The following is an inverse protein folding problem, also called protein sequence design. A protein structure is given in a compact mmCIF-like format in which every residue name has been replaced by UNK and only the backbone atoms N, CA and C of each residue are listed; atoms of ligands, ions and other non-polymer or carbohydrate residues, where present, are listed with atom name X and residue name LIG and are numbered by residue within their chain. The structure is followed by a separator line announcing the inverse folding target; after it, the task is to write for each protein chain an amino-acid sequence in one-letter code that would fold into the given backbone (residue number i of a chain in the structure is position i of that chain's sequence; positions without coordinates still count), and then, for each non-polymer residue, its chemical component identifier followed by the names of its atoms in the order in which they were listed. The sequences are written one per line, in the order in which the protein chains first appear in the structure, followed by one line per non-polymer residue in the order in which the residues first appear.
data_IF_563750493608
#
_entry.id   IF_563750493608
#
_cell.length_a   1.000
_cell.length_b   1.000
_cell.length_c   1.000
_cell.angle_alpha   90.00
_cell.angle_beta   90.00
_cell.angle_gamma   90.00
#
_symmetry.space_group_name_H-M   'P 1'
#
loop_
_entity.id
_entity.type
_entity.pdbx_description
1 polymer ?
#
# COMPACT_ATOMS: atom_id res chain seq x y z
N UNK A 1 -59.51 8.50 -52.32
CA UNK A 1 -59.49 8.75 -53.68
C UNK A 1 -57.99 8.15 -53.67
N UNK A 2 -58.37 6.75 -54.61
CA UNK A 2 -57.35 6.08 -55.42
C UNK A 2 -56.42 6.77 -55.78
N UNK A 3 -55.67 5.69 -56.42
CA UNK A 3 -55.36 4.52 -56.77
C UNK A 3 -53.81 4.00 -56.70
N UNK A 4 -53.04 3.05 -56.61
CA UNK A 4 -52.89 1.70 -57.43
C UNK A 4 -51.94 2.15 -58.24
N UNK A 5 -51.05 1.39 -58.67
CA UNK A 5 -50.32 -0.03 -59.28
C UNK A 5 -48.71 -0.09 -59.47
N UNK A 6 -48.13 -1.29 -58.82
CA UNK A 6 -48.11 -2.57 -59.46
C UNK A 6 -46.75 -2.86 -60.49
N UNK A 7 -45.72 -3.80 -60.05
CA UNK A 7 -45.40 -4.73 -60.35
C UNK A 7 -44.13 -4.09 -61.22
N UNK A 8 -43.28 -4.96 -61.08
CA UNK A 8 -42.29 -5.59 -61.94
C UNK A 8 -40.90 -6.38 -61.11
N UNK A 9 -40.87 -7.34 -60.65
CA UNK A 9 -39.24 -8.25 -60.79
C UNK A 9 -39.42 -8.38 -62.60
N UNK A 10 -38.09 -8.65 -62.38
CA UNK A 10 -37.33 -9.38 -62.45
C UNK A 10 -35.60 -9.95 -62.26
N UNK A 11 -35.32 -10.65 -61.76
CA UNK A 11 -34.00 -11.73 -61.71
C UNK A 11 -32.61 -10.84 -62.10
N UNK A 12 -31.80 -11.39 -61.91
CA UNK A 12 -30.65 -11.51 -62.17
C UNK A 12 -28.94 -11.81 -60.83
N UNK A 13 -28.72 -12.78 -61.01
CA UNK A 13 -27.49 -13.76 -60.49
C UNK A 13 -26.54 -13.26 -59.76
N UNK A 14 -26.28 -14.18 -59.57
CA UNK A 14 -24.94 -14.03 -58.81
C UNK A 14 -24.13 -13.42 -57.37
N UNK A 15 -23.91 -13.80 -56.31
CA UNK A 15 -23.11 -14.89 -55.77
C UNK A 15 -21.91 -14.35 -55.28
N UNK A 16 -21.64 -13.66 -54.40
CA UNK A 16 -20.39 -13.64 -53.44
C UNK A 16 -21.03 -13.51 -52.08
N UNK A 17 -20.78 -14.96 -51.26
CA UNK A 17 -20.77 -14.97 -49.97
C UNK A 17 -19.40 -14.45 -49.55
N UNK A 18 -19.76 -13.17 -49.02
CA UNK A 18 -18.40 -12.26 -48.30
C UNK A 18 -18.14 -13.48 -46.90
N UNK A 19 -17.30 -14.42 -46.38
CA UNK A 19 -17.42 -15.49 -45.38
C UNK A 19 -16.57 -14.31 -44.15
N UNK A 20 -17.11 -13.91 -43.46
CA UNK A 20 -16.88 -12.94 -42.48
C UNK A 20 -16.29 -13.67 -41.47
N UNK A 21 -14.75 -14.26 -41.51
CA UNK A 21 -14.22 -14.69 -40.92
C UNK A 21 -14.16 -13.76 -39.56
N UNK A 22 -14.84 -14.16 -38.45
CA UNK A 22 -15.09 -13.15 -36.92
C UNK A 22 -13.27 -13.97 -36.77
N UNK A 23 -12.50 -13.30 -36.65
CA UNK A 23 -11.34 -13.49 -35.55
C UNK A 23 -11.44 -13.04 -34.36
N UNK A 24 -12.62 -14.04 -33.69
CA UNK A 24 -12.38 -14.51 -32.27
C UNK A 24 -10.73 -14.26 -31.89
N UNK A 25 -10.57 -13.17 -31.32
CA UNK A 25 -9.78 -12.92 -30.67
C UNK A 25 -9.62 -13.24 -29.20
N UNK A 26 -9.15 -14.62 -29.28
CA UNK A 26 -9.42 -15.40 -27.79
C UNK A 26 -7.99 -14.83 -26.97
N UNK A 27 -8.89 -13.75 -26.33
CA UNK A 27 -7.87 -13.36 -25.24
C UNK A 27 -7.13 -14.32 -24.69
N UNK A 28 -6.43 -14.45 -24.44
CA UNK A 28 -5.32 -15.73 -23.67
C UNK A 28 -5.54 -14.97 -22.33
N UNK A 29 -6.31 -16.05 -21.34
CA UNK A 29 -6.32 -15.29 -20.16
C UNK A 29 -5.22 -14.94 -19.29
N UNK A 30 -4.66 -13.51 -19.14
CA UNK A 30 -3.78 -13.22 -18.31
C UNK A 30 -3.12 -13.99 -17.19
N UNK A 31 -2.61 -14.85 -16.68
CA UNK A 31 -2.07 -15.43 -15.58
C UNK A 31 -1.48 -14.49 -14.68
N UNK A 32 -2.75 -13.67 -14.03
CA UNK A 32 -2.89 -13.03 -12.41
C UNK A 32 -2.63 -14.17 -11.60
N UNK A 33 -1.09 -13.49 -11.25
CA UNK A 33 -1.88 -14.62 -9.81
C UNK A 33 -2.40 -13.70 -8.98
N UNK A 34 -3.61 -14.25 -8.36
CA UNK A 34 -4.03 -13.69 -6.90
C UNK A 34 -3.99 -14.44 -5.69
N UNK A 35 -4.17 -13.42 -4.70
CA UNK A 35 -4.17 -14.33 -2.99
C UNK A 35 -5.78 -14.89 -2.78
N UNK A 36 -5.63 -15.81 -2.21
CA UNK A 36 -6.47 -16.38 -1.70
C UNK A 36 -5.99 -16.37 0.45
N UNK A 37 -7.34 -15.16 0.98
CA UNK A 37 -6.89 -15.34 2.25
C UNK A 37 -7.79 -15.88 2.80
N UNK A 38 -6.72 -16.68 3.79
CA UNK A 38 -7.62 -17.54 5.02
C UNK A 38 -7.91 -17.19 6.10
N UNK A 39 -9.30 -18.31 6.95
CA UNK A 39 -9.32 -17.47 8.15
C UNK A 39 -8.70 -17.93 9.18
N UNK A 40 -7.40 -18.52 9.03
CA UNK A 40 -6.23 -18.38 9.98
C UNK A 40 -5.56 -17.23 10.11
N UNK A 41 -5.38 -16.36 8.77
CA UNK A 41 -4.92 -15.36 8.36
C UNK A 41 -3.99 -15.44 7.10
N UNK A 42 -3.37 -16.80 6.77
CA UNK A 42 -2.29 -17.04 5.80
C UNK A 42 -3.25 -16.83 4.50
N UNK A 43 -2.08 -16.12 3.67
CA UNK A 43 -2.63 -16.02 2.44
C UNK A 43 -1.46 -16.87 1.31
N UNK A 44 -2.51 -17.35 0.43
CA UNK A 44 -1.75 -18.52 -0.53
C UNK A 44 -1.95 -17.55 -2.05
N UNK A 45 -0.87 -17.51 -2.55
CA UNK A 45 -0.49 -17.19 -4.13
C UNK A 45 -1.35 -18.39 -4.68
N UNK A 46 -1.91 -17.97 -5.55
CA UNK A 46 -2.80 -18.48 -6.62
C UNK A 46 -2.71 -18.17 -8.47
N UNK A 47 -2.75 -19.51 -8.77
CA UNK A 47 -2.21 -19.17 -10.27
C UNK A 47 -3.66 -18.92 -11.18
N UNK A 48 -4.77 -20.00 -10.19
CA UNK A 48 -6.60 -20.30 -10.56
C UNK A 48 -6.99 -20.84 -9.21
N UNK A 49 -8.29 -20.51 -9.13
CA UNK A 49 -9.07 -21.43 -8.79
C UNK A 49 -10.46 -21.51 -8.97
N UNK A 50 -11.58 -22.32 -8.60
CA UNK A 50 -12.48 -23.46 -8.98
C UNK A 50 -13.23 -23.63 -7.46
N UNK A 51 -14.47 -22.82 -7.70
CA UNK A 51 -15.61 -23.41 -6.20
C UNK A 51 -16.29 -25.04 -6.74
N UNK A 52 -16.14 -25.52 -6.22
CA UNK A 52 -16.38 -26.96 -6.57
C UNK A 52 -17.04 -27.56 -5.21
N UNK A 53 -18.72 -27.31 -5.05
CA UNK A 53 -19.46 -27.40 -4.02
C UNK A 53 -19.23 -26.43 -3.02
N UNK A 54 -18.73 -26.80 -1.95
CA UNK A 54 -18.42 -26.65 -0.51
C UNK A 54 -16.69 -26.55 -0.37
N UNK A 55 -16.36 -26.96 -1.13
CA UNK A 55 -14.63 -26.15 -1.63
C UNK A 55 -14.00 -25.52 -2.84
N UNK A 56 -12.70 -24.93 -2.18
CA UNK A 56 -12.31 -24.72 -3.37
C UNK A 56 -11.39 -24.99 -3.86
N UNK A 57 -10.71 -25.74 -5.33
CA UNK A 57 -9.91 -25.60 -5.83
C UNK A 57 -8.70 -24.66 -6.19
N UNK A 58 -7.45 -24.83 -5.70
CA UNK A 58 -7.27 -23.61 -5.80
C UNK A 58 -5.70 -24.10 -6.49
N UNK A 59 -5.45 -23.44 -7.63
CA UNK A 59 -4.10 -23.46 -8.01
C UNK A 59 -2.81 -23.22 -8.03
N UNK A 60 -1.73 -23.36 -7.87
CA UNK A 60 -0.57 -22.91 -7.37
C UNK A 60 0.60 -23.09 -8.44
N UNK A 61 1.91 -22.57 -8.08
CA UNK A 61 3.23 -23.20 -8.55
C UNK A 61 3.46 -24.61 -8.57
N UNK A 62 3.07 -25.12 -7.41
CA UNK A 62 3.81 -26.75 -7.13
C UNK A 62 2.13 -27.72 -7.43
N UNK A 63 1.30 -27.25 -8.14
CA UNK A 63 0.00 -27.72 -7.90
C UNK A 63 -1.11 -27.61 -7.55
N UNK A 64 -2.43 -28.04 -7.17
CA UNK A 64 -3.54 -27.76 -6.49
C UNK A 64 -4.01 -28.81 -5.30
N UNK A 65 -4.40 -27.49 -4.65
CA UNK A 65 -4.78 -28.10 -2.92
C UNK A 65 -6.90 -27.06 -2.92
N UNK A 66 -7.03 -28.23 -2.15
CA UNK A 66 -8.53 -28.23 -1.82
C UNK A 66 -8.55 -27.67 -0.62
N UNK A 67 -9.32 -26.84 -0.35
CA UNK A 67 -9.73 -25.66 0.77
C UNK A 67 -11.17 -25.78 1.17
N UNK A 68 -11.82 -25.71 2.28
CA UNK A 68 -13.45 -25.94 2.47
C UNK A 68 -13.50 -24.07 2.27
N UNK A 69 -14.73 -24.04 1.69
CA UNK A 69 -15.27 -22.65 1.49
C UNK A 69 -15.40 -21.80 2.61
N UNK A 70 -15.29 -22.55 3.50
CA UNK A 70 -15.55 -21.81 5.39
C UNK A 70 -14.24 -20.86 5.44
N UNK A 71 -13.21 -21.65 5.17
CA UNK A 71 -11.91 -21.16 5.30
C UNK A 71 -11.46 -19.52 4.55
N UNK A 72 -12.20 -19.79 3.94
CA UNK A 72 -11.71 -18.96 2.74
C UNK A 72 -12.60 -17.45 3.19
N UNK A 73 -11.85 -16.37 3.35
CA UNK A 73 -12.37 -15.02 3.53
C UNK A 73 -12.15 -14.02 3.03
N UNK A 74 -11.54 -13.96 1.33
CA UNK A 74 -11.35 -13.38 0.70
C UNK A 74 -10.52 -13.75 -0.89
N UNK A 75 -11.02 -14.05 -1.98
CA UNK A 75 -9.69 -13.78 -3.00
C UNK A 75 -9.42 -12.40 -3.79
N UNK A 76 -7.99 -12.10 -3.61
CA UNK A 76 -7.98 -10.92 -3.97
C UNK A 76 -6.93 -10.79 -5.40
N UNK A 77 -7.02 -10.29 -6.40
CA UNK A 77 -6.26 -9.91 -7.79
C UNK A 77 -5.18 -9.37 -6.82
N UNK A 78 -4.02 -10.18 -7.95
CA UNK A 78 -2.82 -9.97 -7.70
C UNK A 78 -2.82 -8.50 -8.20
N UNK A 79 -2.91 -7.33 -7.24
CA UNK A 79 -2.70 -5.61 -8.21
C UNK A 79 -1.32 -5.75 -8.50
N UNK A 80 -1.16 -5.59 -9.84
CA UNK A 80 -0.23 -5.59 -10.36
C UNK A 80 0.19 -4.24 -10.37
N UNK A 81 1.02 -3.59 -9.60
CA UNK A 81 1.37 -2.73 -8.74
C UNK A 81 2.36 -2.11 -10.17
N UNK A 82 1.65 -1.14 -11.53
CA UNK A 82 2.13 -0.50 -12.12
C UNK A 82 2.57 0.36 -11.46
N UNK A 83 3.95 0.47 -11.02
CA UNK A 83 4.81 1.58 -10.33
C UNK A 83 4.49 2.83 -10.93
N UNK A 84 3.89 3.32 -10.84
CA UNK A 84 3.41 5.18 -10.84
C UNK A 84 4.49 5.42 -11.01
N UNK A 85 5.31 6.20 -12.09
CA UNK A 85 7.10 6.92 -11.56
C UNK A 85 6.78 7.08 -10.45
N UNK A 86 7.62 7.12 -9.56
CA UNK A 86 7.85 7.25 -7.57
C UNK A 86 8.28 8.78 -8.41
N UNK A 87 7.23 9.79 -8.25
CA UNK A 87 7.74 11.40 -8.62
C UNK A 87 8.42 11.07 -6.63
N UNK A 88 9.25 11.67 -5.97
CA UNK A 88 9.77 11.68 -5.08
C UNK A 88 8.77 12.42 -3.96
N UNK A 89 8.26 11.62 -3.20
CA UNK A 89 7.57 11.95 -2.16
C UNK A 89 8.40 13.44 -1.51
N UNK A 90 8.01 14.61 -2.10
CA UNK A 90 8.62 15.66 -1.51
C UNK A 90 7.19 16.37 -0.26
N UNK A 91 7.95 16.40 0.70
CA UNK A 91 6.82 17.09 1.81
C UNK A 91 6.89 18.10 1.16
N UNK A 92 5.53 18.48 0.75
CA UNK A 92 4.99 19.65 0.21
C UNK A 92 5.32 20.77 1.38
N UNK A 93 6.15 22.25 0.94
CA UNK A 93 6.31 22.84 2.01
C UNK A 93 4.53 23.03 2.45
N UNK A 94 4.64 23.54 3.48
CA UNK A 94 4.48 24.01 4.84
C UNK A 94 4.38 22.91 5.47
N UNK A 95 4.15 21.45 4.98
CA UNK A 95 3.78 20.27 5.84
C UNK A 95 5.05 19.81 6.57
N UNK A 96 6.13 20.20 5.92
CA UNK A 96 7.43 19.22 6.20
C UNK A 96 7.59 19.92 7.67
N UNK A 97 7.62 21.02 8.21
CA UNK A 97 8.11 22.10 9.56
C UNK A 97 7.33 21.35 10.15
N UNK A 98 6.08 20.94 10.17
CA UNK A 98 4.76 20.68 10.90
C UNK A 98 4.71 18.92 11.50
N UNK A 99 5.37 18.46 10.20
CA UNK A 99 5.80 17.04 10.32
C UNK A 99 7.31 16.85 11.72
N UNK A 100 8.46 17.26 11.15
CA UNK A 100 9.53 17.59 11.96
C UNK A 100 9.15 17.87 13.23
N UNK A 101 8.31 19.15 13.25
CA UNK A 101 7.98 19.44 14.82
C UNK A 101 7.19 18.41 15.75
N UNK A 102 6.31 17.83 14.69
CA UNK A 102 5.85 16.69 15.38
C UNK A 102 6.24 15.50 15.66
N UNK A 103 7.26 15.20 15.04
CA UNK A 103 8.43 14.02 15.05
C UNK A 103 8.57 14.44 16.53
N UNK A 104 9.56 15.16 16.50
CA UNK A 104 10.70 15.52 17.34
C UNK A 104 10.10 15.54 18.42
N UNK A 105 8.70 16.25 18.47
CA UNK A 105 7.72 16.37 20.01
C UNK A 105 7.28 15.10 20.42
N UNK A 106 7.02 13.95 19.74
CA UNK A 106 6.36 12.69 19.93
C UNK A 106 7.57 11.91 19.89
N UNK A 107 8.72 11.89 19.70
CA UNK A 107 9.90 10.79 19.60
C UNK A 107 9.24 9.70 18.16
N UNK A 108 8.54 10.25 17.61
CA UNK A 108 8.25 9.33 15.80
C UNK A 108 8.81 10.22 14.69
N UNK A 109 9.38 9.18 14.27
CA UNK A 109 10.17 9.46 12.60
C UNK A 109 9.29 10.24 11.72
N UNK A 110 10.04 11.01 11.39
CA UNK A 110 9.28 11.87 10.23
C UNK A 110 9.05 11.56 8.79
N UNK A 111 9.93 10.50 8.87
CA UNK A 111 9.63 9.65 7.44
C UNK A 111 8.23 8.85 7.41
N UNK A 112 8.33 8.33 8.90
CA UNK A 112 6.62 7.28 9.12
C UNK A 112 5.57 8.44 9.30
N UNK A 113 5.48 9.34 9.78
CA UNK A 113 4.64 10.46 9.60
C UNK A 113 4.54 10.37 8.21
N UNK A 114 5.40 11.11 7.49
CA UNK A 114 5.47 11.42 6.17
C UNK A 114 4.40 9.98 5.51
N UNK A 115 4.79 8.99 5.60
CA UNK A 115 4.29 7.88 4.51
C UNK A 115 2.81 7.76 5.39
N UNK A 116 2.55 8.22 6.41
CA UNK A 116 0.85 7.88 6.73
C UNK A 116 0.23 8.63 5.79
N UNK A 117 0.89 10.17 6.11
CA UNK A 117 0.42 11.59 5.17
C UNK A 117 -0.21 11.03 4.44
N UNK A 118 0.92 10.09 3.24
CA UNK A 118 0.99 10.01 2.01
C UNK A 118 -0.02 9.03 1.50
N UNK A 119 -0.17 8.37 2.54
CA UNK A 119 -1.15 7.02 2.55
C UNK A 119 -2.82 7.48 2.69
N UNK A 120 -2.82 8.53 4.02
CA UNK A 120 -4.15 8.17 4.15
C UNK A 120 -4.93 9.48 3.05
N UNK A 121 -4.07 10.62 2.99
CA UNK A 121 -4.29 11.89 2.06
C UNK A 121 -3.89 12.41 0.94
N UNK A 122 -2.80 11.42 0.72
CA UNK A 122 -2.03 12.13 -0.39
C UNK A 122 -1.31 13.65 -0.51
N UNK A 123 -1.22 14.20 0.69
CA UNK A 123 -1.55 15.07 1.31
C UNK A 123 -2.24 16.40 1.12
N UNK A 124 -3.58 15.59 0.76
CA UNK A 124 -4.60 17.19 0.83
C UNK A 124 -5.16 17.11 2.41
N UNK A 125 -4.81 18.43 2.66
CA UNK A 125 -5.59 18.92 4.64
C UNK A 125 -6.92 18.83 4.03
N UNK A 126 -8.06 18.75 2.55
CA UNK A 126 -8.92 18.67 2.94
C UNK A 126 -9.80 17.68 2.80
N UNK A 127 -8.82 16.24 2.75
CA UNK A 127 -9.07 15.04 2.38
C UNK A 127 -10.62 14.71 3.43
N UNK A 128 -11.63 13.73 2.82
CA UNK A 128 -12.72 13.61 3.57
C UNK A 128 -13.23 12.05 3.32
N UNK A 129 -13.24 11.30 4.43
CA UNK A 129 -13.17 9.51 4.00
C UNK A 129 -15.05 9.28 3.86
N UNK A 130 -15.00 8.20 3.26
CA UNK A 130 -16.61 7.26 3.49
C UNK A 130 -17.17 7.35 4.83
N UNK A 131 -15.85 7.37 5.63
CA UNK A 131 -15.94 7.07 7.01
C UNK A 131 -16.26 8.27 8.06
N UNK A 132 -16.00 9.64 7.53
CA UNK A 132 -15.56 10.96 7.60
C UNK A 132 -14.69 10.74 8.07
N UNK A 133 -13.52 9.82 8.39
CA UNK A 133 -12.37 10.58 8.89
C UNK A 133 -11.33 12.13 7.82
N UNK A 134 -10.79 12.60 8.51
CA UNK A 134 -10.73 14.04 7.66
C UNK A 134 -8.97 14.26 7.74
N UNK A 135 -8.59 15.22 7.05
CA UNK A 135 -7.23 15.81 7.04
C UNK A 135 -6.01 14.74 6.70
N UNK A 136 -5.25 15.65 6.69
CA UNK A 136 -3.88 14.71 6.23
C UNK A 136 -3.60 13.56 6.71
N UNK A 137 -3.91 13.20 7.85
CA UNK A 137 -3.79 12.15 8.89
C UNK A 137 -5.04 11.39 9.04
N UNK A 138 -6.23 11.56 8.40
CA UNK A 138 -7.16 11.14 8.30
C UNK A 138 -8.04 10.42 9.71
N UNK A 139 -8.24 11.12 10.52
CA UNK A 139 -8.74 11.38 12.34
C UNK A 139 -10.72 11.12 11.36
N UNK A 140 -10.75 10.52 12.49
CA UNK A 140 -11.92 10.20 13.05
C UNK A 140 -12.70 11.34 13.97
N UNK A 141 -13.96 11.75 13.93
CA UNK A 141 -14.33 13.24 14.51
C UNK A 141 -14.07 12.90 16.24
N UNK A 142 -14.50 11.45 16.32
CA UNK A 142 -14.37 11.22 17.68
C UNK A 142 -12.82 10.65 18.19
N UNK A 143 -12.08 10.46 17.59
CA UNK A 143 -10.92 10.05 17.87
C UNK A 143 -10.00 11.76 18.00
N UNK A 144 -10.42 12.68 17.13
CA UNK A 144 -9.44 13.91 17.11
C UNK A 144 -10.43 14.23 18.79
N UNK A 145 -11.91 14.40 18.87
CA UNK A 145 -12.30 14.75 20.20
C UNK A 145 -11.26 14.43 21.46
N UNK A 146 -11.44 13.05 21.43
CA UNK A 146 -10.65 12.56 22.51
C UNK A 146 -9.24 13.21 22.35
N UNK A 147 -8.68 13.43 21.55
CA UNK A 147 -6.92 14.00 21.53
C UNK A 147 -7.00 15.24 21.50
N UNK A 148 -8.18 16.45 21.86
CA UNK A 148 -8.76 17.19 22.13
C UNK A 148 -8.13 18.67 21.04
N UNK A 149 -8.63 17.51 19.83
CA UNK A 149 -8.15 18.99 18.53
C UNK A 149 -9.61 19.73 18.36
N UNK A 150 -9.32 21.15 18.52
CA UNK A 150 -10.01 21.91 18.04
C UNK A 150 -10.96 22.09 16.78
N UNK A 151 -10.00 22.35 15.91
CA UNK A 151 -9.85 21.79 14.03
C UNK A 151 -9.20 20.99 13.22
N UNK A 152 -10.52 20.04 12.72
CA UNK A 152 -9.34 18.96 12.67
C UNK A 152 -9.23 19.02 11.40
N UNK A 153 -9.53 19.93 10.29
CA UNK A 153 -8.78 20.38 9.17
C UNK A 153 -8.16 21.99 8.96
N UNK A 154 -7.86 21.97 10.29
CA UNK A 154 -6.30 22.54 10.40
C UNK A 154 -4.87 21.54 10.04
N UNK A 155 -4.34 21.97 9.23
CA UNK A 155 -2.92 20.89 8.99
C UNK A 155 -2.59 20.85 10.33
N UNK A 156 -2.21 21.72 11.09
CA UNK A 156 -1.02 21.98 12.48
C UNK A 156 -1.64 20.95 13.43
N UNK A 157 -2.83 20.99 13.76
CA UNK A 157 -3.91 20.33 15.10
C UNK A 157 -4.17 19.18 14.05
N UNK A 158 -3.87 18.08 13.19
CA UNK A 158 -4.31 17.43 12.29
C UNK A 158 -3.12 16.46 12.49
N UNK A 159 -2.01 17.00 12.05
CA UNK A 159 -0.04 16.35 12.03
C UNK A 159 -0.15 16.21 13.26
N UNK A 160 -0.11 17.47 14.88
CA UNK A 160 -0.06 16.98 15.68
C UNK A 160 -0.61 15.72 16.38
N UNK A 161 -2.33 15.62 16.43
CA UNK A 161 -2.41 14.91 17.33
C UNK A 161 -2.44 13.32 16.62
N UNK A 162 -2.52 13.63 15.03
CA UNK A 162 -2.34 12.11 14.14
C UNK A 162 -1.16 11.69 14.91
N UNK A 163 -0.10 12.12 15.07
CA UNK A 163 1.35 11.77 15.16
C UNK A 163 0.90 11.55 16.98
N UNK A 164 0.81 12.25 17.65
CA UNK A 164 0.22 11.98 18.95
C UNK A 164 -0.32 10.14 19.65
N UNK A 165 -1.43 10.42 18.34
CA UNK A 165 -2.19 8.73 18.43
C UNK A 165 -1.04 7.77 17.56
N UNK A 166 -0.98 8.17 16.60
CA UNK A 166 0.31 7.03 16.70
C UNK A 166 1.54 6.31 16.88
N UNK A 167 2.23 7.61 18.17
CA UNK A 167 3.04 7.15 18.91
C UNK A 167 2.10 6.25 20.01
N UNK A 168 1.21 6.46 20.58
CA UNK A 168 0.15 5.80 21.66
C UNK A 168 0.18 4.46 20.60
N UNK A 169 0.02 4.10 19.67
CA UNK A 169 -0.39 3.20 19.28
C UNK A 169 1.07 1.65 19.39
N UNK A 170 2.09 2.67 19.02
CA UNK A 170 3.05 2.15 18.93
C UNK A 170 3.75 1.94 20.26
N UNK A 171 3.89 2.71 21.31
CA UNK A 171 3.77 2.32 22.60
C UNK A 171 2.66 0.94 22.90
N UNK A 172 1.82 1.22 22.62
CA UNK A 172 0.90 0.42 23.16
C UNK A 172 1.15 -1.16 22.60
N UNK A 173 1.79 -1.32 21.12
CA UNK A 173 2.56 -2.64 20.73
C UNK A 173 3.91 -2.84 20.78
N UNK A 174 4.62 -2.42 21.89
CA UNK A 174 5.61 -2.67 21.84
C UNK A 174 6.73 -2.07 20.96
N UNK A 175 6.54 -0.97 20.16
CA UNK A 175 7.25 -0.90 19.08
C UNK A 175 6.70 -1.64 17.49
N UNK A 176 6.00 -2.64 17.51
CA UNK A 176 6.01 -3.61 16.79
C UNK A 176 4.90 -2.29 15.47
N UNK A 177 5.50 -1.90 14.48
CA UNK A 177 5.20 -0.91 13.27
C UNK A 177 3.70 -1.77 13.00
N UNK A 178 3.97 -3.03 12.46
CA UNK A 178 2.87 -3.50 11.85
C UNK A 178 1.20 -3.61 12.34
N UNK A 179 1.66 -3.99 13.97
CA UNK A 179 0.45 -3.77 14.76
C UNK A 179 0.25 -2.62 15.20
N UNK A 180 1.19 -1.61 15.36
CA UNK A 180 0.73 -0.13 15.57
C UNK A 180 0.14 0.81 14.25
N UNK A 181 0.52 0.16 12.83
CA UNK A 181 -0.33 0.44 11.72
C UNK A 181 -1.71 -0.01 11.57
N UNK A 182 -1.73 -1.42 11.65
CA UNK A 182 -2.98 -2.03 11.83
C UNK A 182 -4.49 -1.14 12.43
N UNK A 183 -3.66 -1.12 13.48
CA UNK A 183 -4.75 -0.53 14.77
C UNK A 183 -5.15 0.87 14.57
N UNK A 184 -4.18 2.05 14.02
CA UNK A 184 -4.42 3.22 13.08
C UNK A 184 -5.47 3.19 12.44
N UNK A 185 -5.62 2.30 11.57
CA UNK A 185 -6.30 1.90 10.27
C UNK A 185 -7.63 0.78 10.59
N UNK A 186 -7.74 -0.18 11.69
CA UNK A 186 -9.00 -0.80 11.75
C UNK A 186 -9.11 -0.17 13.52
N UNK A 187 -8.25 0.39 14.32
CA UNK A 187 -8.27 0.60 15.32
C UNK A 187 -7.93 -0.72 16.58
N UNK A 188 -7.93 -0.04 17.95
CA UNK A 188 -6.95 -0.98 18.81
C UNK A 188 -7.89 -2.32 19.24
N UNK A 189 -9.00 -1.76 19.09
CA UNK A 189 -10.10 -2.58 19.83
C UNK A 189 -10.14 -4.58 18.92
N UNK A 190 -10.01 -4.04 17.52
CA UNK A 190 -10.19 -4.74 16.30
C UNK A 190 -8.59 -6.11 16.42
N UNK A 191 -7.58 -5.14 16.54
CA UNK A 191 -6.39 -5.24 16.94
C UNK A 191 -5.86 -6.40 18.15
N UNK A 192 -6.74 -6.16 18.90
CA UNK A 192 -6.80 -7.09 20.29
C UNK A 192 -7.74 -8.17 20.48
N UNK A 193 -8.64 -7.53 19.74
CA UNK A 193 -9.71 -8.95 19.26
C UNK A 193 -8.84 -10.04 18.49
N UNK A 194 -8.24 -9.58 17.28
CA UNK A 194 -7.70 -10.88 16.55
C UNK A 194 -6.21 -11.33 17.18
N UNK A 195 -5.85 -10.73 18.18
CA UNK A 195 -4.47 -10.59 18.83
C UNK A 195 -3.13 -10.47 17.57
N UNK A 196 -4.00 -10.31 16.56
CA UNK A 196 -3.18 -9.92 15.26
C UNK A 196 -3.69 -8.98 14.47
N UNK A 197 -2.88 -8.73 13.12
CA UNK A 197 -3.15 -7.57 12.15
C UNK A 197 -4.66 -8.28 11.50
N UNK A 198 -5.72 -7.16 11.99
CA UNK A 198 -7.55 -8.36 11.53
C UNK A 198 -7.26 -8.69 9.72
N UNK A 199 -7.88 -9.50 9.48
CA UNK A 199 -8.13 -10.07 7.88
C UNK A 199 -8.92 -8.90 7.33
N UNK A 200 -8.97 -7.90 7.54
CA UNK A 200 -9.62 -6.76 6.90
C UNK A 200 -8.55 -6.37 5.64
N UNK A 201 -8.66 -6.72 4.05
CA UNK A 201 -8.40 -6.31 2.90
C UNK A 201 -7.86 -5.16 3.40
N UNK A 202 -8.53 -3.62 3.24
CA UNK A 202 -8.29 -2.49 3.59
C UNK A 202 -7.15 -2.04 4.94
N UNK A 203 -7.28 -3.08 5.81
CA UNK A 203 -6.35 -3.19 6.71
C UNK A 203 -4.63 -3.94 6.22
N UNK A 204 -5.04 -4.55 5.50
CA UNK A 204 -3.99 -5.65 5.40
C UNK A 204 -2.67 -4.53 3.93
N UNK A 205 -3.92 -4.28 2.88
CA UNK A 205 -3.46 -2.68 2.25
C UNK A 205 -3.17 -1.86 2.40
N UNK A 206 -3.72 -1.13 3.78
CA UNK A 206 -2.87 -0.30 4.22
C UNK A 206 -1.64 -0.33 5.03
N UNK A 207 -1.45 -1.08 6.02
CA UNK A 207 -0.20 -1.52 6.71
C UNK A 207 0.88 -1.58 5.60
N UNK A 208 0.69 -2.44 4.51
CA UNK A 208 1.66 -2.84 3.28
C UNK A 208 2.16 -1.82 2.82
N UNK A 209 1.05 -0.79 2.50
CA UNK A 209 1.51 0.67 1.88
C UNK A 209 2.48 1.74 2.11
N UNK A 210 1.75 1.67 3.65
CA UNK A 210 2.31 2.72 4.63
C UNK A 210 4.00 2.51 5.32
N UNK A 211 4.25 1.07 5.17
CA UNK A 211 5.77 0.40 5.52
C UNK A 211 6.82 0.17 4.22
N UNK A 212 5.53 0.17 2.93
CA UNK A 212 6.88 0.14 1.55
C UNK A 212 6.91 1.66 1.16
N UNK A 213 5.99 2.54 1.79
CA UNK A 213 6.35 3.96 1.87
C UNK A 213 7.91 4.12 2.40
N UNK A 214 7.39 4.18 3.86
CA UNK A 214 8.50 4.06 5.02
C UNK A 214 10.31 3.31 4.50
N UNK A 215 9.67 2.49 4.18
CA UNK A 215 11.30 1.54 4.05
C UNK A 215 12.07 2.38 2.43
N UNK A 216 11.25 2.84 1.54
CA UNK A 216 11.79 3.32 0.62
C UNK A 216 12.45 4.57 0.94
N UNK A 217 11.55 4.96 2.07
CA UNK A 217 12.62 7.00 2.55
C UNK A 217 13.89 6.35 3.42
N UNK A 218 13.84 5.38 4.13
CA UNK A 218 15.12 4.77 4.45
C UNK A 218 16.34 4.46 3.39
N UNK A 219 15.55 3.22 2.57
CA UNK A 219 16.91 3.03 1.81
C UNK A 219 17.19 4.58 1.14
N UNK A 220 16.99 5.68 0.53
CA UNK A 220 17.05 6.64 0.16
C UNK A 220 17.92 7.48 1.32
N UNK A 221 17.86 7.51 2.36
CA UNK A 221 18.67 8.29 3.21
C UNK A 221 20.07 7.40 3.43
N UNK A 222 20.27 6.18 3.43
CA UNK A 222 21.25 5.81 4.03
C UNK A 222 22.31 5.61 2.59
N UNK A 223 21.77 5.74 1.45
CA UNK A 223 22.44 5.97 0.14
C UNK A 223 22.97 7.05 0.07
N UNK A 224 22.38 8.53 0.38
CA UNK A 224 22.70 10.04 0.66
C UNK A 224 24.08 9.99 1.50
N UNK A 225 24.51 9.78 2.34
CA UNK A 225 25.42 9.90 2.95
C UNK A 225 26.74 9.12 2.70
N UNK A 226 27.48 10.59 2.21
CA UNK A 226 28.93 10.08 1.89
C UNK A 226 29.57 9.18 2.62
N UNK A 227 30.31 7.61 2.64
CA UNK A 227 30.89 7.34 3.64
C UNK A 227 32.60 8.48 4.31
N UNK A 228 32.49 7.90 5.74
CA UNK A 228 33.41 8.85 5.61
C UNK A 228 35.11 8.62 5.00
N UNK A 229 35.26 9.91 5.00
CA UNK A 229 36.86 9.62 4.54
C UNK A 229 37.90 8.64 5.05
N UNK A 230 38.11 8.03 4.29
CA UNK A 230 38.94 6.56 4.70
C UNK A 230 40.16 7.80 5.57
N UNK A 231 40.28 7.24 6.79
CA UNK A 231 41.56 7.76 7.63
C UNK A 231 42.64 7.48 6.94
N UNK A 232 43.42 8.45 6.55
CA UNK A 232 45.01 8.60 6.04
C UNK A 232 45.59 7.47 6.57
N UNK A 233 45.90 6.62 6.05
CA UNK A 233 47.48 6.21 6.69
C UNK A 233 48.15 6.81 6.89
N UNK A 234 48.89 6.72 8.25
CA UNK A 234 49.51 7.27 9.07
C UNK A 234 50.92 6.75 8.52
N UNK A 235 51.58 7.50 8.47
CA UNK A 235 52.99 6.89 7.38
C UNK A 235 53.68 6.52 8.92
N UNK A 236 54.06 5.52 9.16
CA UNK A 236 55.25 5.09 10.05
C UNK A 236 56.57 5.80 9.44
N UNK A 237 57.07 7.12 10.74
CA UNK A 237 58.38 7.10 10.47
C UNK A 237 59.03 6.40 11.20
N UNK A 238 59.60 5.74 11.07
CA UNK A 238 60.91 5.16 11.64
C UNK A 238 62.10 5.85 12.09
N UNK A 239 62.49 5.21 13.80
CA UNK A 239 63.09 6.59 14.49
C UNK A 239 65.18 6.44 14.00
N UNK A 240 65.31 7.12 13.98
CA UNK A 240 67.12 7.15 13.65
C UNK A 240 68.05 5.96 14.50
N UNK A 241 68.86 5.12 13.96
CA UNK A 241 69.62 4.53 14.80
C UNK A 241 70.39 4.98 15.13
N UNK A 242 70.84 5.35 16.12
CA UNK A 242 72.10 6.05 16.67
C UNK A 242 73.39 4.91 16.98
N UNK A 243 74.39 5.27 16.19
CA UNK A 243 75.57 4.15 15.99
C UNK A 243 76.14 4.55 17.49
N UNK A 244 76.67 3.49 18.18
CA UNK A 244 77.69 3.51 19.25
C UNK A 244 79.19 3.16 18.73
N UNK A 245 79.99 3.71 18.47
CA UNK A 245 81.60 2.91 18.40
C UNK A 245 82.40 3.53 19.87
N UNK A 246 82.63 2.21 20.29
CA UNK A 246 83.70 2.11 21.13
C UNK A 246 83.32 1.10 22.51
#
# INVERSE_FOLDING_TARGET
MRLKHAICAPDGVAGRAALLLAFAVLAAPSLRAEYVVLRSGQRLTVTGYQLLGDKYRLQMAGGSVEIAAEDVVAIEPEEVFTPLPAKPIAIKPPFRELVEAAAARYSVDADLITSVIAVESNFDPKAVSRKNARGLMQLLPETAAQLGVKNIDDPAENIDAGTRYLRDLLQKYNNDLVLALAAYNAGPERVQQYGSVPPFAETISYVRRVKRSYDKSKSKASTKTPAPPAAGAMAATSPPRTGQSQ
#
